data_IF_493403755643
#
_entry.id   IF_493403755643
#
_cell.length_a   1.000
_cell.length_b   1.000
_cell.length_c   1.000
_cell.angle_alpha   90.00
_cell.angle_beta   90.00
_cell.angle_gamma   90.00
#
_symmetry.space_group_name_H-M   'P 1'
#
loop_
_entity.id
_entity.type
_entity.pdbx_description
1 polymer ?
#
# COMPACT_ATOMS: atom_id res chain seq x y z
N UNK A 1 9.62 31.39 -6.47
CA UNK A 1 8.67 29.66 -6.50
C UNK A 1 9.67 28.43 -6.19
N UNK A 2 9.32 28.25 -5.00
CA UNK A 2 10.05 26.97 -4.99
C UNK A 2 9.87 25.98 -5.66
N UNK A 3 10.31 25.45 -6.49
CA UNK A 3 10.02 23.82 -7.16
C UNK A 3 10.16 22.76 -6.40
N UNK A 4 8.68 22.60 -6.07
CA UNK A 4 8.25 20.81 -5.50
C UNK A 4 8.96 19.96 -6.21
N UNK A 5 10.09 19.49 -6.64
CA UNK A 5 10.15 18.03 -7.77
C UNK A 5 10.25 17.06 -6.40
N UNK A 6 8.54 17.00 -6.06
CA UNK A 6 8.13 16.07 -5.35
C UNK A 6 7.18 15.41 -5.97
N UNK A 7 8.13 13.58 -6.25
CA UNK A 7 7.66 12.46 -6.58
C UNK A 7 6.29 12.86 -7.25
N UNK A 8 6.13 11.53 -8.43
CA UNK A 8 5.27 11.60 -9.51
C UNK A 8 4.27 10.30 -8.87
N UNK A 9 3.11 11.57 -8.05
CA UNK A 9 1.75 10.69 -7.83
C UNK A 9 1.24 10.23 -9.30
N UNK A 10 0.65 8.70 -8.87
CA UNK A 10 0.50 7.80 -10.18
C UNK A 10 -0.38 8.56 -10.58
N UNK A 11 -0.47 8.70 -11.65
CA UNK A 11 -1.68 10.14 -12.44
C UNK A 11 -3.18 9.09 -12.04
N UNK A 12 -3.30 7.57 -12.28
CA UNK A 12 -3.87 6.84 -11.65
C UNK A 12 -4.88 6.87 -10.69
N UNK A 13 -3.60 7.14 -9.33
CA UNK A 13 -4.26 7.24 -7.87
C UNK A 13 -5.02 8.67 -7.97
N UNK A 14 -4.10 9.54 -8.58
CA UNK A 14 -5.24 11.27 -8.39
C UNK A 14 -6.10 11.15 -9.27
N UNK A 15 -6.54 10.53 -10.03
CA UNK A 15 -7.51 9.92 -11.03
C UNK A 15 -8.81 9.47 -10.17
N UNK A 16 -8.80 8.51 -9.41
CA UNK A 16 -9.24 7.93 -8.97
C UNK A 16 -9.54 8.81 -7.74
N UNK A 17 -8.60 9.45 -6.96
CA UNK A 17 -9.44 10.23 -5.82
C UNK A 17 -10.18 11.55 -6.31
N UNK A 18 -9.80 12.05 -7.31
CA UNK A 18 -10.57 12.89 -7.77
C UNK A 18 -12.02 12.44 -7.81
N UNK A 19 -11.97 10.97 -8.94
CA UNK A 19 -13.43 10.74 -9.54
C UNK A 19 -14.22 10.12 -8.23
N UNK A 20 -13.90 10.04 -7.40
CA UNK A 20 -14.53 9.31 -5.53
C UNK A 20 -15.32 11.15 -5.11
N UNK A 21 -14.18 12.36 -5.16
CA UNK A 21 -14.39 13.36 -4.43
C UNK A 21 -15.24 14.29 -4.87
N UNK A 22 -15.55 13.63 -6.32
CA UNK A 22 -16.43 14.73 -7.32
C UNK A 22 -17.85 13.89 -7.88
N UNK A 23 -18.06 13.00 -6.87
CA UNK A 23 -19.19 11.69 -6.72
C UNK A 23 -20.26 12.40 -5.64
N UNK A 24 -21.94 12.48 -6.87
CA UNK A 24 -22.80 13.28 -6.30
C UNK A 24 -23.38 12.36 -5.21
N UNK A 25 -23.17 10.96 -4.97
CA UNK A 25 -24.18 10.04 -4.00
C UNK A 25 -23.45 9.07 -3.38
N UNK A 26 -23.43 8.30 -2.38
CA UNK A 26 -22.65 7.48 -1.92
C UNK A 26 -22.96 6.37 -2.67
N UNK A 27 -23.49 5.92 -3.22
CA UNK A 27 -24.16 4.87 -4.49
C UNK A 27 -23.24 4.99 -5.89
N UNK A 28 -23.35 6.14 -6.11
CA UNK A 28 -21.88 6.55 -7.33
C UNK A 28 -20.69 6.15 -6.60
N UNK A 29 -20.15 6.52 -5.73
CA UNK A 29 -19.15 6.63 -4.79
C UNK A 29 -18.35 5.02 -4.81
N UNK A 30 -19.09 4.43 -4.21
CA UNK A 30 -19.62 2.47 -4.07
C UNK A 30 -19.39 2.27 -5.40
N UNK A 31 -19.77 2.61 -6.12
CA UNK A 31 -19.73 2.17 -8.01
C UNK A 31 -18.47 2.26 -8.32
N UNK A 32 -17.70 3.16 -8.20
CA UNK A 32 -16.43 3.66 -8.36
C UNK A 32 -15.42 2.71 -7.58
N UNK A 33 -15.31 2.74 -6.54
CA UNK A 33 -14.79 1.74 -5.67
C UNK A 33 -14.99 -0.09 -6.44
N UNK A 34 -16.33 0.01 -6.19
CA UNK A 34 -16.30 -1.68 -6.87
C UNK A 34 -15.55 -1.80 -7.95
N UNK A 35 -15.37 -1.18 -8.77
CA UNK A 35 -14.63 -1.24 -10.02
C UNK A 35 -13.15 -1.22 -9.86
N UNK A 36 -12.97 -0.07 -9.15
CA UNK A 36 -11.24 -0.16 -9.15
C UNK A 36 -10.87 -1.31 -8.06
N UNK A 37 -11.94 -2.06 -7.38
CA UNK A 37 -11.33 -3.32 -6.65
C UNK A 37 -11.44 -4.62 -7.52
N UNK A 38 -12.12 -4.13 -8.42
CA UNK A 38 -11.91 -5.71 -9.58
C UNK A 38 -10.95 -5.47 -10.54
N UNK A 39 -10.28 -4.06 -11.02
CA UNK A 39 -9.84 -3.82 -11.30
C UNK A 39 -8.52 -3.88 -11.02
N UNK A 40 -8.20 -3.74 -9.21
CA UNK A 40 -6.93 -3.94 -8.27
C UNK A 40 -6.80 -5.58 -8.34
N UNK A 41 -7.63 -6.43 -8.34
CA UNK A 41 -7.64 -7.51 -7.86
C UNK A 41 -7.26 -8.54 -9.24
N UNK A 42 -7.36 -8.12 -10.28
CA UNK A 42 -6.70 -8.39 -11.67
C UNK A 42 -4.98 -7.77 -11.59
N UNK A 43 -5.16 -6.46 -11.37
CA UNK A 43 -3.47 -6.11 -11.54
C UNK A 43 -2.78 -6.90 -10.45
N UNK A 44 -3.22 -6.84 -9.52
CA UNK A 44 -2.38 -7.84 -8.43
C UNK A 44 -2.18 -9.57 -8.81
N UNK A 45 -3.40 -10.14 -9.71
CA UNK A 45 -2.81 -11.37 -10.15
C UNK A 45 -2.08 -11.63 -11.17
N UNK A 46 -1.32 -10.22 -11.56
CA UNK A 46 -0.54 -10.28 -13.17
C UNK A 46 0.81 -10.54 -12.11
N UNK A 47 1.53 -11.79 -12.62
CA UNK A 47 3.02 -12.01 -12.12
C UNK A 47 4.11 -11.59 -12.66
N UNK A 48 3.84 -10.73 -13.78
CA UNK A 48 5.13 -9.62 -14.21
C UNK A 48 4.81 -8.60 -13.91
N UNK A 49 3.76 -7.95 -12.89
CA UNK A 49 4.20 -7.03 -11.88
C UNK A 49 4.98 -6.15 -11.39
N UNK A 50 5.52 -4.74 -11.76
CA UNK A 50 6.59 -4.85 -11.11
C UNK A 50 6.54 -4.25 -9.99
N UNK A 51 7.83 -4.59 -9.26
CA UNK A 51 7.48 -3.75 -7.65
C UNK A 51 7.15 -2.28 -7.23
N UNK A 52 7.50 -1.64 -8.04
CA UNK A 52 6.67 0.04 -8.59
C UNK A 52 5.22 0.15 -8.86
N UNK A 53 4.70 -1.02 -9.58
CA UNK A 53 3.52 -1.09 -9.68
C UNK A 53 2.40 -1.79 -8.42
N UNK A 54 3.23 -2.60 -7.85
CA UNK A 54 2.77 -3.26 -6.58
C UNK A 54 2.58 -2.25 -5.58
N UNK A 55 3.89 -1.33 -5.34
CA UNK A 55 3.46 0.01 -4.60
C UNK A 55 2.44 1.23 -4.75
N UNK A 56 2.33 1.09 -6.55
CA UNK A 56 1.17 2.00 -6.37
C UNK A 56 -0.21 1.54 -6.21
N UNK A 57 -0.67 0.09 -6.69
CA UNK A 57 -1.42 -1.10 -6.26
C UNK A 57 -1.84 -0.82 -4.93
N UNK A 58 -0.93 -0.72 -4.30
CA UNK A 58 -1.13 -0.81 -2.70
C UNK A 58 -1.55 0.71 -2.21
N UNK A 59 -1.27 1.87 -2.77
CA UNK A 59 -2.06 3.30 -2.44
C UNK A 59 -2.66 3.12 -2.66
N UNK A 60 -3.39 2.79 -3.87
CA UNK A 60 -5.06 2.76 -3.97
C UNK A 60 -5.84 1.80 -2.77
N UNK A 61 -5.73 0.61 -2.74
CA UNK A 61 -5.87 -0.47 -2.07
C UNK A 61 -6.01 0.32 -0.61
N UNK A 62 -5.07 0.83 0.06
CA UNK A 62 -4.91 1.65 1.33
C UNK A 62 -6.33 2.88 1.30
N UNK A 63 -6.37 3.48 0.32
CA UNK A 63 -7.51 4.74 -0.20
C UNK A 63 -8.77 3.86 -0.29
N UNK A 64 -8.98 2.80 -0.61
CA UNK A 64 -9.99 2.32 -0.58
C UNK A 64 -10.46 2.01 0.76
N UNK A 65 -9.62 1.00 2.02
CA UNK A 65 -10.08 0.85 3.29
C UNK A 65 -9.75 1.69 4.14
N UNK A 66 -9.43 3.33 3.80
CA UNK A 66 -9.59 4.40 4.46
C UNK A 66 -11.18 4.94 4.57
N UNK A 67 -11.69 4.80 3.35
CA UNK A 67 -13.23 4.68 2.62
C UNK A 67 -14.03 3.66 3.19
N UNK A 68 -13.59 2.42 4.32
CA UNK A 68 -14.29 1.49 4.88
C UNK A 68 -14.91 0.37 3.75
N UNK A 69 -14.02 0.30 2.95
CA UNK A 69 -14.17 -0.55 2.02
C UNK A 69 -12.82 -1.67 2.02
N UNK A 70 -13.37 -3.36 2.07
CA UNK A 70 -12.30 -4.57 2.04
C UNK A 70 -11.49 -4.07 1.27
N UNK A 71 -9.97 -4.05 1.34
CA UNK A 71 -8.99 -4.61 0.48
C UNK A 71 -8.34 -5.72 0.87
N UNK A 72 -8.42 -6.79 1.75
CA UNK A 72 -7.70 -7.94 2.26
C UNK A 72 -6.86 -8.38 1.13
N UNK A 73 -7.50 -8.35 -0.03
CA UNK A 73 -6.91 -9.10 -1.05
C UNK A 73 -5.03 -8.32 -1.48
N UNK A 74 -5.03 -7.55 -0.66
CA UNK A 74 -3.79 -6.71 -0.47
C UNK A 74 -2.98 -6.93 -0.19
N UNK A 75 -3.55 -7.37 1.45
CA UNK A 75 -2.64 -7.48 2.17
C UNK A 75 -1.50 -8.36 2.53
N UNK A 76 -1.33 -9.81 1.61
CA UNK A 76 -0.69 -10.43 1.35
C UNK A 76 0.77 -9.70 0.76
N UNK A 77 0.24 -8.68 0.01
CA UNK A 77 0.99 -8.00 -1.13
C UNK A 77 1.61 -6.87 -0.22
N UNK A 78 1.42 -6.38 0.56
CA UNK A 78 1.86 -5.08 1.42
C UNK A 78 2.79 -5.82 2.21
N UNK A 79 2.69 -7.10 2.71
CA UNK A 79 4.07 -7.67 3.70
C UNK A 79 4.93 -8.34 2.41
N UNK A 80 4.71 -8.72 1.38
CA UNK A 80 5.69 -8.98 0.31
C UNK A 80 6.42 -7.64 -0.11
N UNK A 81 5.86 -6.63 0.00
CA UNK A 81 6.49 -5.47 -0.09
C UNK A 81 7.58 -4.62 1.08
N UNK A 82 7.01 -5.03 1.77
CA UNK A 82 7.89 -4.81 3.14
C UNK A 82 9.02 -5.67 3.15
N UNK A 83 9.40 -6.65 2.62
CA UNK A 83 10.09 -7.10 2.72
C UNK A 83 11.39 -7.17 1.47
N UNK A 84 10.90 -6.52 0.47
CA UNK A 84 11.70 -5.83 -0.54
C UNK A 84 12.95 -4.78 -0.23
N UNK A 85 14.03 -5.04 -0.78
CA UNK A 85 15.37 -4.23 -0.67
C UNK A 85 15.06 -3.25 -1.03
N UNK A 86 14.40 -2.45 -1.71
CA UNK A 86 14.49 -1.12 -1.77
C UNK A 86 13.60 -0.39 -0.57
N UNK A 87 14.38 0.92 -0.24
CA UNK A 87 13.81 1.44 0.78
C UNK A 87 12.41 2.16 0.84
N UNK A 88 11.96 2.74 -0.64
CA UNK A 88 11.08 3.17 -0.80
C UNK A 88 10.12 2.29 -0.64
N UNK A 89 9.81 1.32 -1.37
CA UNK A 89 9.14 0.10 -1.14
C UNK A 89 8.47 -0.78 0.13
N UNK A 90 9.84 -0.60 0.80
CA UNK A 90 9.54 -1.41 2.26
C UNK A 90 9.18 -0.11 3.04
N UNK A 91 9.10 1.03 2.98
CA UNK A 91 8.74 2.17 3.67
C UNK A 91 6.54 2.26 3.61
N UNK A 92 6.34 1.91 2.28
CA UNK A 92 5.29 1.78 1.72
C UNK A 92 4.44 0.48 1.93
N UNK A 93 5.45 -0.48 2.11
CA UNK A 93 4.80 -1.94 2.56
C UNK A 93 4.83 -2.14 4.02
N UNK A 94 5.14 -1.34 5.03
CA UNK A 94 5.23 -1.19 6.39
C UNK A 94 4.17 -0.47 6.95
N UNK A 95 4.19 0.79 5.79
CA UNK A 95 2.71 1.65 6.24
C UNK A 95 1.58 1.10 6.13
N UNK A 96 1.87 0.07 4.62
CA UNK A 96 0.20 -0.49 4.12
C UNK A 96 -0.05 -1.57 5.37
N UNK A 97 1.04 -2.25 6.11
CA UNK A 97 0.63 -3.18 6.95
C UNK A 97 -0.10 -3.11 8.17
N UNK A 98 0.91 -1.95 8.77
CA UNK A 98 0.01 -0.68 9.92
C UNK A 98 -1.59 -0.23 9.72
N UNK A 99 -1.81 -0.23 8.80
CA UNK A 99 -2.96 -0.03 8.10
C UNK A 99 -3.71 -0.66 8.08
N UNK A 100 -3.15 -2.12 7.43
CA UNK A 100 -4.39 -3.03 6.81
C UNK A 100 -4.42 -4.26 8.33
N UNK A 101 -3.27 -4.74 8.85
CA UNK A 101 -3.36 -5.42 9.51
C UNK A 101 -3.71 -5.10 11.32
N UNK A 102 -4.39 -5.65 11.35
CA UNK A 102 -4.84 -5.92 13.25
C UNK A 102 -3.86 -6.81 14.37
N UNK A 103 -3.73 -6.54 15.26
CA UNK A 103 -2.85 -7.34 15.82
C UNK A 103 -3.42 -8.91 15.93
N UNK A 104 -4.38 -9.40 15.78
CA UNK A 104 -4.75 -11.05 15.95
C UNK A 104 -4.61 -11.07 14.27
N UNK A 105 -4.01 -10.90 13.45
CA UNK A 105 -4.15 -10.86 12.04
C UNK A 105 -2.88 -12.17 11.82
N UNK A 106 -3.14 -12.97 10.58
CA UNK A 106 -1.89 -14.24 10.84
C UNK A 106 -1.13 -13.54 10.36
N UNK A 107 -0.95 -12.70 9.10
CA UNK A 107 0.53 -12.21 8.72
C UNK A 107 1.11 -11.17 9.24
N UNK A 108 0.57 -11.19 10.72
CA UNK A 108 1.21 -10.38 11.44
C UNK A 108 3.08 -11.04 12.11
N UNK A 109 2.82 -12.34 12.44
CA UNK A 109 3.94 -13.19 12.23
C UNK A 109 4.88 -12.73 11.13
N UNK A 110 4.36 -12.92 10.23
CA UNK A 110 5.56 -12.27 8.68
C UNK A 110 5.85 -11.49 8.75
N UNK A 111 5.59 -9.91 9.47
CA UNK A 111 5.82 -8.95 9.54
C UNK A 111 6.59 -8.32 10.42
N UNK A 112 6.03 -9.01 12.24
CA UNK A 112 7.55 -9.22 13.17
C UNK A 112 8.54 -9.78 12.89
N UNK A 113 8.87 -10.86 11.87
CA UNK A 113 9.77 -11.35 11.21
C UNK A 113 10.43 -10.54 10.47
N UNK A 114 10.11 -10.04 10.02
CA UNK A 114 10.67 -9.05 8.84
C UNK A 114 11.21 -7.58 9.70
N UNK A 115 10.19 -6.97 10.40
CA UNK A 115 11.09 -5.94 11.65
C UNK A 115 12.11 -6.61 12.17
N UNK A 116 12.37 -7.89 12.62
CA UNK A 116 13.36 -8.26 13.22
C UNK A 116 14.47 -8.51 12.59
N UNK A 117 13.91 -8.78 11.48
CA UNK A 117 15.37 -9.01 10.47
C UNK A 117 16.17 -7.79 10.16
N UNK A 118 15.38 -7.00 9.78
CA UNK A 118 15.60 -5.24 9.49
C UNK A 118 16.49 -4.67 10.45
N UNK A 119 16.15 -4.95 11.95
CA UNK A 119 16.62 -4.10 13.01
C UNK A 119 17.93 -4.85 12.94
N UNK A 120 18.14 -5.97 12.62
CA UNK A 120 19.56 -6.30 13.11
C UNK A 120 20.20 -6.26 12.04
N UNK A 121 20.24 -5.75 10.73
CA UNK A 121 20.60 -4.92 9.68
C UNK A 121 22.29 -3.98 10.02
N UNK A 122 22.91 -4.29 9.23
CA UNK A 122 24.19 -3.21 9.04
C UNK A 122 23.53 -1.81 8.81
N UNK A 123 22.63 -2.17 7.95
CA UNK A 123 22.12 -0.72 6.95
C UNK A 123 21.38 -0.32 7.87
N UNK A 124 21.85 1.23 8.15
CA UNK A 124 20.85 1.96 9.20
C UNK A 124 19.79 2.60 8.55
N UNK A 125 19.23 2.40 7.05
CA UNK A 125 18.36 3.09 6.69
C UNK A 125 16.91 1.94 6.83
N UNK A 126 17.61 0.22 6.64
CA UNK A 126 16.48 -0.62 6.86
C UNK A 126 16.06 -0.52 8.72
N UNK A 127 16.72 -0.26 9.60
CA UNK A 127 16.93 -0.43 10.65
C UNK A 127 15.55 0.85 11.66
N UNK A 128 16.15 1.64 10.75
CA UNK A 128 15.02 2.84 10.59
C UNK A 128 13.56 2.72 10.04
N UNK A 129 13.82 2.21 9.06
CA UNK A 129 12.51 2.13 8.50
C UNK A 129 11.72 0.75 9.54
N UNK A 130 11.88 -0.22 9.72
CA UNK A 130 11.39 -0.96 10.93
C UNK A 130 11.39 -0.17 12.50
N UNK A 131 11.69 0.82 12.81
CA UNK A 131 11.38 1.52 13.94
C UNK A 131 10.56 2.13 13.51
N UNK A 132 9.89 2.99 12.29
CA UNK A 132 9.31 3.97 12.43
C UNK A 132 7.74 2.98 11.86
N UNK A 133 8.04 1.73 11.90
CA UNK A 133 7.13 0.69 11.44
C UNK A 133 6.06 0.25 13.19
N UNK A 134 7.08 0.36 13.63
CA UNK A 134 6.90 0.03 15.49
C UNK A 134 5.80 1.28 16.06
#
# INVERSE_FOLDING_TARGET
MISLGGSSLSKEFFDLAKSIGDSRSKQEEDRIICNEIVLLKSRFANPNATVKQIKEYLIRAIYIEMLGHDASFAYIHAVKLAHEKNILCKRTGYLSCNLFLNKDHELMLLLINTIQKDLKSDNHLEVWAALNCV
#
